data_IF_309587411967
#
_entry.id   IF_309587411967
#
_cell.length_a   1.000
_cell.length_b   1.000
_cell.length_c   1.000
_cell.angle_alpha   90.00
_cell.angle_beta   90.00
_cell.angle_gamma   90.00
#
_symmetry.space_group_name_H-M   'P 1'
#
loop_
_entity.id
_entity.type
_entity.pdbx_description
1 polymer ?
#
# COMPACT_ATOMS: atom_id res chain seq x y z
N UNK A 1 -7.86 15.20 15.84
CA UNK A 1 -8.02 16.17 14.46
C UNK A 1 -8.05 15.96 13.05
N UNK A 2 -9.05 16.46 11.94
CA UNK A 2 -9.29 16.71 11.31
C UNK A 2 -8.24 16.51 9.91
N UNK A 3 -6.95 16.74 10.48
CA UNK A 3 -6.39 16.60 9.03
C UNK A 3 -5.66 15.25 9.16
N UNK A 4 -5.50 14.89 9.65
CA UNK A 4 -4.93 13.23 10.20
C UNK A 4 -6.32 12.51 9.54
N UNK A 5 -7.29 12.29 9.99
CA UNK A 5 -8.12 11.72 9.30
C UNK A 5 -8.14 11.98 7.75
N UNK A 6 -8.07 13.41 6.80
CA UNK A 6 -8.36 13.64 5.87
C UNK A 6 -7.35 12.32 5.14
N UNK A 7 -6.15 13.24 5.88
CA UNK A 7 -4.88 12.68 4.80
C UNK A 7 -4.80 11.05 5.03
N UNK A 8 -5.74 10.30 6.02
CA UNK A 8 -5.73 9.04 6.00
C UNK A 8 -6.70 8.35 4.95
N UNK A 9 -7.82 8.97 5.16
CA UNK A 9 -9.10 8.15 3.96
C UNK A 9 -8.52 8.41 2.14
N UNK A 10 -8.11 9.70 1.74
CA UNK A 10 -7.20 9.56 0.88
C UNK A 10 -6.04 9.31 0.75
N UNK A 11 -5.03 8.78 1.71
CA UNK A 11 -3.96 8.12 1.11
C UNK A 11 -4.43 6.57 1.47
N UNK A 12 -5.44 5.82 2.11
CA UNK A 12 -6.05 4.36 1.75
C UNK A 12 -6.28 4.15 0.58
N UNK A 13 -7.69 5.23 0.19
CA UNK A 13 -8.04 5.32 -1.23
C UNK A 13 -7.48 5.60 -2.15
N UNK A 14 -6.13 6.34 -2.41
CA UNK A 14 -5.05 6.09 -3.54
C UNK A 14 -4.11 4.70 -3.52
N UNK A 15 -3.86 4.60 -2.20
CA UNK A 15 -3.21 3.45 -1.86
C UNK A 15 -3.80 1.85 -2.80
N UNK A 16 -5.02 2.07 -2.24
CA UNK A 16 -6.12 1.03 -3.03
C UNK A 16 -6.25 0.88 -4.70
N UNK A 17 -6.78 2.17 -5.09
CA UNK A 17 -6.66 2.59 -6.36
C UNK A 17 -5.53 2.23 -7.31
N UNK A 18 -4.39 2.64 -6.76
CA UNK A 18 -3.08 2.12 -7.36
C UNK A 18 -2.59 0.34 -7.28
N UNK A 19 -3.05 -0.27 -6.13
CA UNK A 19 -3.00 -1.79 -6.01
C UNK A 19 -3.92 -2.18 -7.32
N UNK A 20 -5.02 -1.57 -7.13
CA UNK A 20 -6.62 -2.56 -8.22
C UNK A 20 -5.91 -1.92 -9.79
N UNK A 21 -5.48 -1.07 -9.63
CA UNK A 21 -5.10 -0.64 -11.23
C UNK A 21 -3.27 -1.49 -11.28
N UNK A 22 -2.74 -2.02 -10.79
CA UNK A 22 -1.72 -2.52 -10.56
C UNK A 22 -0.97 -1.41 -11.39
N UNK A 23 -0.53 -0.04 -10.88
CA UNK A 23 0.30 1.36 -11.34
C UNK A 23 1.09 1.74 -9.43
N UNK A 24 2.35 1.63 -9.86
CA UNK A 24 3.37 1.93 -8.46
C UNK A 24 2.57 0.93 -7.82
N UNK A 25 2.47 -0.48 -7.95
CA UNK A 25 2.20 -1.61 -6.70
C UNK A 25 3.43 -1.47 -5.19
N UNK A 26 4.61 -1.45 -6.09
CA UNK A 26 5.72 -1.50 -5.23
C UNK A 26 5.76 -0.32 -4.08
N UNK A 27 5.48 0.95 -4.79
CA UNK A 27 5.52 2.33 -3.50
C UNK A 27 4.08 2.06 -2.62
N UNK A 28 2.61 2.06 -3.49
CA UNK A 28 1.78 1.49 -2.59
C UNK A 28 1.54 0.61 -1.50
N UNK A 29 2.09 -0.70 -2.10
CA UNK A 29 2.73 -1.37 -0.83
C UNK A 29 2.85 -1.31 0.30
N UNK A 30 4.43 -0.65 -0.03
CA UNK A 30 5.04 -0.50 0.84
C UNK A 30 4.55 1.07 2.03
N UNK A 31 4.37 2.03 1.50
CA UNK A 31 3.22 2.83 2.35
C UNK A 31 1.57 2.48 3.14
N UNK A 32 1.31 1.31 2.15
CA UNK A 32 0.50 0.97 3.21
C UNK A 32 0.74 -0.02 4.06
N UNK A 33 1.50 -0.55 3.93
CA UNK A 33 2.45 -1.76 4.88
C UNK A 33 2.92 -1.29 6.24
N UNK A 34 3.24 0.27 5.56
CA UNK A 34 3.78 1.26 6.63
C UNK A 34 2.63 1.76 7.60
N UNK A 35 1.66 2.07 6.94
CA UNK A 35 0.45 2.47 7.70
C UNK A 35 -0.68 1.60 8.48
N UNK A 36 -0.57 0.06 8.55
CA UNK A 36 -1.19 -0.62 8.79
C UNK A 36 0.21 -1.42 10.04
N UNK A 37 1.38 -0.86 9.92
CA UNK A 37 2.10 -0.51 11.15
C UNK A 37 1.75 0.60 12.22
N UNK A 38 1.12 1.30 11.82
CA UNK A 38 0.98 2.69 12.41
C UNK A 38 -0.75 2.74 13.00
N UNK A 39 -1.22 1.77 12.48
CA UNK A 39 -2.60 1.15 13.08
C UNK A 39 -2.33 0.50 13.91
N UNK A 40 -1.38 -0.55 13.97
CA UNK A 40 -0.94 -1.47 15.12
C UNK A 40 -0.20 -0.99 16.31
N UNK A 41 0.34 0.27 16.15
CA UNK A 41 1.03 0.86 17.50
C UNK A 41 -0.05 1.03 18.51
N UNK A 42 -0.80 2.25 18.24
CA UNK A 42 -2.22 2.27 18.80
C UNK A 42 -2.66 1.27 20.05
N UNK A 43 -3.21 -0.24 19.07
CA UNK A 43 -3.92 -1.45 19.40
C UNK A 43 -2.88 -1.75 20.41
N UNK A 44 -1.52 -1.77 20.68
CA UNK A 44 -1.02 -1.90 21.24
C UNK A 44 -0.96 -1.20 23.11
N UNK A 45 -1.13 0.40 23.11
CA UNK A 45 -1.03 1.31 23.93
C UNK A 45 -2.96 1.44 24.88
N UNK A 46 -3.60 0.46 24.77
CA UNK A 46 -4.64 0.17 25.45
C UNK A 46 -6.38 0.77 25.68
N UNK A 47 -6.73 -0.04 24.19
CA UNK A 47 -7.80 -0.03 23.75
C UNK A 47 -9.06 -1.07 23.22
N UNK A 48 -9.01 -1.79 23.71
CA UNK A 48 -9.87 -3.30 23.35
C UNK A 48 -9.34 -4.09 22.77
N UNK A 49 -8.73 -4.97 22.93
CA UNK A 49 -8.09 -6.20 22.06
C UNK A 49 -9.64 -6.88 21.69
N UNK A 50 -9.65 -7.09 20.84
CA UNK A 50 -10.87 -7.60 19.84
C UNK A 50 -10.60 -9.65 20.57
N UNK A 51 -11.49 -9.64 21.01
CA UNK A 51 -12.05 -10.89 21.86
C UNK A 51 -11.20 -12.01 21.60
N UNK A 52 -10.48 -12.15 20.78
CA UNK A 52 -9.56 -12.98 19.91
C UNK A 52 -8.27 -13.27 19.34
N UNK A 53 -7.68 -12.02 19.16
CA UNK A 53 -6.39 -11.61 19.21
C UNK A 53 -5.34 -11.25 19.75
N UNK A 54 -4.58 -11.43 20.52
CA UNK A 54 -3.63 -11.89 21.69
C UNK A 54 -1.81 -11.10 21.21
N UNK A 55 -1.77 -11.62 19.86
CA UNK A 55 0.05 -11.57 19.46
C UNK A 55 -0.38 -10.75 18.16
N UNK A 56 -1.32 -11.72 17.24
CA UNK A 56 -1.12 -10.92 15.55
C UNK A 56 -2.47 -10.66 15.11
N UNK A 57 -2.64 -9.16 15.19
CA UNK A 57 -4.13 -8.69 14.85
C UNK A 57 -3.54 -8.37 13.02
N UNK A 58 -5.02 -8.46 12.78
CA UNK A 58 -6.05 -8.10 10.68
C UNK A 58 -4.61 -7.33 10.46
N UNK A 59 -3.88 -5.81 11.39
CA UNK A 59 -2.79 -5.11 10.60
C UNK A 59 -1.57 -5.16 10.08
N UNK A 60 -1.30 -6.45 11.24
CA UNK A 60 0.15 -7.12 10.73
C UNK A 60 -0.13 -8.37 9.81
N UNK A 61 -1.44 -8.82 9.32
CA UNK A 61 -1.39 -9.92 8.60
C UNK A 61 -1.90 -8.86 7.15
N UNK A 62 -2.39 -7.64 7.13
CA UNK A 62 -2.63 -7.32 5.77
C UNK A 62 -0.97 -6.50 5.33
N UNK A 63 0.08 -5.77 6.91
CA UNK A 63 1.27 -5.56 6.50
C UNK A 63 2.30 -6.08 5.91
N UNK A 64 2.15 -8.02 6.34
CA UNK A 64 2.96 -8.75 5.65
C UNK A 64 2.35 -8.73 4.32
N UNK A 65 0.89 -9.12 3.71
CA UNK A 65 0.39 -9.42 2.87
C UNK A 65 0.79 -8.43 1.83
N UNK A 66 0.56 -7.29 1.95
CA UNK A 66 0.92 -5.86 1.43
C UNK A 66 2.91 -6.24 0.97
N UNK A 67 3.59 -6.91 1.83
CA UNK A 67 4.81 -6.37 1.90
C UNK A 67 5.25 -7.86 0.89
N UNK A 68 4.58 -8.97 1.29
CA UNK A 68 5.03 -10.00 0.07
C UNK A 68 4.26 -9.50 -1.82
N UNK A 69 3.47 -8.83 -1.51
CA UNK A 69 3.17 -8.11 -3.06
C UNK A 69 3.99 -7.28 -3.17
N UNK A 70 4.76 -6.49 -2.48
CA UNK A 70 5.99 -5.87 -3.06
C UNK A 70 6.68 -6.65 -3.44
N UNK A 71 7.47 -7.58 -2.27
CA UNK A 71 8.53 -8.46 -2.78
C UNK A 71 8.58 -9.30 -3.75
N UNK A 72 7.33 -9.63 -4.36
CA UNK A 72 6.99 -10.70 -5.53
C UNK A 72 6.91 -9.53 -6.74
N UNK A 73 7.04 -8.49 -6.81
CA UNK A 73 7.06 -7.71 -7.78
C UNK A 73 5.54 -7.77 -8.36
N UNK A 74 4.27 -7.53 -7.82
CA UNK A 74 3.42 -8.14 -8.36
C UNK A 74 2.57 -6.92 -9.24
N UNK A 75 3.17 -5.99 -9.69
CA UNK A 75 3.39 -4.96 -10.31
C UNK A 75 3.51 -4.82 -11.81
N UNK A 76 4.73 -6.36 -11.93
CA UNK A 76 5.34 -6.19 -13.16
C UNK A 76 4.44 -7.54 -14.00
N UNK A 77 4.33 -8.50 -12.84
CA UNK A 77 3.57 -10.00 -13.63
C UNK A 77 1.94 -9.91 -13.30
N UNK A 78 1.31 -9.11 -12.39
CA UNK A 78 0.48 -9.35 -12.58
C UNK A 78 -0.60 -7.61 -12.83
N UNK A 79 -0.52 -6.68 -12.72
CA UNK A 79 -0.32 -5.05 -12.93
C UNK A 79 -0.55 -4.55 -14.40
N UNK A 80 -1.31 -3.78 -14.50
CA UNK A 80 -1.26 -2.90 -16.04
C UNK A 80 0.15 -2.51 -16.11
N UNK A 81 1.04 -2.07 -15.36
CA UNK A 81 2.03 -1.44 -15.09
C UNK A 81 3.53 -1.52 -16.25
N UNK A 82 3.03 -2.62 -17.17
CA UNK A 82 3.45 -2.90 -18.46
C UNK A 82 2.77 -2.47 -19.76
N UNK A 83 1.62 -1.87 -18.99
CA UNK A 83 0.37 -1.56 -20.60
C UNK A 83 1.13 0.44 -20.18
N UNK A 84 0.88 0.50 -18.89
CA UNK A 84 1.15 2.14 -18.77
C UNK A 84 2.36 2.32 -19.01
N UNK A 85 3.22 1.88 -19.45
CA UNK A 85 4.80 2.49 -19.16
C UNK A 85 4.99 1.90 -20.93
N UNK A 86 4.19 1.59 -21.47
CA UNK A 86 3.91 1.44 -23.33
C UNK A 86 2.93 2.93 -23.60
N UNK A 87 2.62 3.66 -22.96
CA UNK A 87 1.67 5.00 -22.99
C UNK A 87 2.65 5.71 -23.18
N UNK A 88 2.63 6.71 -24.16
CA UNK A 88 3.57 7.51 -25.08
C UNK A 88 3.83 8.90 -23.85
N UNK A 89 2.72 9.04 -22.83
CA UNK A 89 2.99 9.82 -21.49
C UNK A 89 4.52 9.42 -20.46
N UNK A 90 4.27 8.01 -20.76
CA UNK A 90 5.17 7.48 -19.59
C UNK A 90 6.87 7.30 -20.49
N UNK A 91 6.60 7.49 -21.82
CA UNK A 91 7.85 7.52 -23.03
C UNK A 91 8.43 8.84 -22.73
N UNK A 92 7.57 9.62 -22.22
CA UNK A 92 8.21 11.28 -21.86
C UNK A 92 8.49 11.51 -21.13
N UNK A 93 8.26 10.96 -19.91
CA UNK A 93 8.91 11.07 -18.17
C UNK A 93 9.67 10.05 -17.61
N UNK A 94 11.06 10.08 -17.93
CA UNK A 94 11.59 8.32 -17.74
C UNK A 94 11.69 8.89 -15.87
N UNK A 95 11.60 9.46 -15.19
CA UNK A 95 11.67 9.78 -13.78
C UNK A 95 10.40 8.75 -13.49
N UNK A 96 9.27 8.77 -13.92
CA UNK A 96 7.96 8.06 -13.56
C UNK A 96 7.90 6.84 -14.04
N UNK A 97 8.82 5.87 -14.50
CA UNK A 97 9.19 4.93 -15.22
C UNK A 97 9.95 4.43 -14.14
N UNK A 98 11.13 4.75 -13.43
CA UNK A 98 11.95 4.56 -12.64
C UNK A 98 11.12 4.18 -10.99
N UNK A 99 9.90 5.20 -10.92
CA UNK A 99 8.90 4.64 -9.89
C UNK A 99 7.73 3.72 -9.77
N UNK A 100 7.80 3.49 -11.19
CA UNK A 100 6.99 2.17 -11.55
C UNK A 100 7.58 0.70 -11.49
N UNK A 101 8.67 0.75 -11.00
CA UNK A 101 9.49 -0.55 -10.98
C UNK A 101 10.41 -0.66 -9.96
#
# INVERSE_FOLDING_TARGET
MPTVNFLNEWGLTLIGVALTLGIFVRIASVSGAVLMLLYYFPVLDGAHPNAHSLIVDEHIVYAAALLLLAAFRAGRVLGLENWCANLPLCARFPRLRSWLG
#
